data_IF_920841777780
#
_entry.id   IF_920841777780
#
_cell.length_a   1.000
_cell.length_b   1.000
_cell.length_c   1.000
_cell.angle_alpha   90.00
_cell.angle_beta   90.00
_cell.angle_gamma   90.00
#
_symmetry.space_group_name_H-M   'P 1'
#
loop_
_entity.id
_entity.type
_entity.pdbx_description
1 polymer ?
#
# COMPACT_ATOMS: atom_id res chain seq x y z
N UNK A 1 19.86 0.89 -27.81
CA UNK A 1 21.49 1.83 -28.13
C UNK A 1 21.93 1.40 -29.02
N UNK A 2 21.18 1.50 -30.66
CA UNK A 2 22.09 2.61 -31.34
C UNK A 2 23.77 2.40 -32.06
N UNK A 3 23.38 2.48 -33.41
CA UNK A 3 24.83 2.25 -33.98
C UNK A 3 25.60 3.31 -33.90
N UNK A 4 26.78 2.68 -34.36
CA UNK A 4 28.00 3.74 -34.02
C UNK A 4 28.79 3.54 -35.71
N UNK A 5 28.67 3.60 -36.79
CA UNK A 5 29.33 4.70 -37.11
C UNK A 5 30.65 4.16 -38.42
N UNK A 6 30.30 4.74 -39.35
CA UNK A 6 30.50 4.45 -40.46
C UNK A 6 31.35 5.62 -40.70
N UNK A 7 32.56 5.19 -41.72
CA UNK A 7 33.27 6.51 -42.52
C UNK A 7 34.91 6.63 -42.12
N UNK A 8 35.60 6.51 -43.90
CA UNK A 8 36.36 6.88 -43.96
C UNK A 8 36.91 6.31 -45.76
N UNK A 9 36.46 6.99 -46.88
CA UNK A 9 36.92 6.79 -47.99
C UNK A 9 36.94 8.44 -48.40
N UNK A 10 37.88 8.29 -49.48
CA UNK A 10 38.25 9.71 -50.02
C UNK A 10 39.81 10.60 -49.29
N UNK A 11 40.77 10.40 -49.49
CA UNK A 11 41.65 11.47 -50.15
C UNK A 11 42.38 10.57 -51.17
N UNK A 12 42.61 11.26 -52.24
CA UNK A 12 43.26 11.12 -53.90
C UNK A 12 44.12 12.01 -54.07
N UNK A 13 45.38 11.74 -54.82
CA UNK A 13 46.05 12.63 -55.17
C UNK A 13 47.61 11.91 -55.59
N UNK A 14 47.84 12.16 -56.60
CA UNK A 14 49.29 12.12 -57.18
C UNK A 14 49.87 10.98 -57.71
N UNK A 15 50.14 10.21 -59.43
CA UNK A 15 50.63 9.83 -59.31
C UNK A 15 52.48 9.96 -59.17
N UNK A 16 53.19 8.98 -59.04
CA UNK A 16 55.08 9.23 -59.15
C UNK A 16 55.25 8.38 -59.54
N UNK A 17 55.35 7.73 -60.91
CA UNK A 17 56.28 7.01 -61.69
C UNK A 17 57.51 7.25 -60.93
N UNK A 18 58.57 6.10 -60.70
CA UNK A 18 59.83 6.04 -60.74
C UNK A 18 60.64 5.34 -59.85
N UNK A 19 61.44 4.35 -60.27
CA UNK A 19 62.06 3.14 -59.82
C UNK A 19 61.89 2.35 -58.80
N UNK A 20 61.92 1.16 -59.30
CA UNK A 20 61.96 -0.37 -58.60
C UNK A 20 63.01 -0.44 -57.53
N UNK A 21 62.86 -0.30 -56.69
CA UNK A 21 63.98 -0.91 -55.78
C UNK A 21 63.57 -2.97 -55.79
N UNK A 22 64.63 -4.26 -56.15
CA UNK A 22 63.97 -5.13 -56.26
C UNK A 22 62.78 -5.69 -54.64
N UNK A 23 62.01 -5.94 -55.18
CA UNK A 23 61.13 -6.49 -54.22
C UNK A 23 61.55 -7.83 -54.07
N UNK A 24 62.29 -8.02 -53.14
CA UNK A 24 62.58 -9.03 -52.11
C UNK A 24 61.50 -9.24 -51.15
N UNK A 25 59.99 -9.45 -51.54
CA UNK A 25 59.06 -9.69 -50.61
C UNK A 25 59.54 -10.87 -49.85
N UNK A 26 59.24 -11.09 -48.52
CA UNK A 26 59.79 -12.77 -48.00
C UNK A 26 58.81 -13.39 -48.45
N UNK A 27 59.06 -14.58 -49.11
CA UNK A 27 58.30 -16.02 -49.47
C UNK A 27 57.51 -16.04 -48.12
N UNK A 28 56.16 -15.31 -48.06
CA UNK A 28 55.11 -15.28 -47.31
C UNK A 28 54.95 -16.98 -46.91
N UNK A 29 55.22 -17.63 -46.18
CA UNK A 29 54.85 -18.96 -46.85
C UNK A 29 53.14 -18.82 -46.13
N UNK A 30 52.74 -19.17 -47.12
CA UNK A 30 51.21 -19.41 -47.39
C UNK A 30 50.21 -19.67 -46.19
N UNK A 31 50.98 -21.53 -46.57
CA UNK A 31 50.34 -22.69 -45.50
C UNK A 31 50.45 -21.90 -43.91
N UNK A 32 51.57 -20.85 -43.66
CA UNK A 32 51.79 -20.23 -42.11
C UNK A 32 50.87 -19.73 -41.76
N UNK A 33 50.55 -18.71 -42.67
CA UNK A 33 49.69 -17.31 -42.36
C UNK A 33 47.88 -17.98 -42.22
N UNK A 34 47.82 -18.95 -43.32
CA UNK A 34 46.69 -19.74 -43.22
C UNK A 34 46.02 -20.30 -41.80
N UNK A 35 47.36 -21.15 -41.17
CA UNK A 35 47.23 -21.60 -39.65
C UNK A 35 47.06 -20.87 -38.65
N UNK A 36 47.91 -19.50 -38.52
CA UNK A 36 47.53 -18.56 -37.81
C UNK A 36 45.92 -17.86 -37.64
N UNK A 37 45.72 -17.51 -39.33
CA UNK A 37 44.35 -17.43 -39.27
C UNK A 37 43.33 -17.78 -38.43
N UNK A 38 43.44 -19.47 -38.92
CA UNK A 38 42.57 -20.41 -38.29
C UNK A 38 42.55 -20.50 -36.29
N UNK A 39 44.16 -20.33 -36.28
CA UNK A 39 43.85 -20.74 -34.62
C UNK A 39 43.36 -19.50 -34.51
N UNK A 40 43.19 -18.27 -34.98
CA UNK A 40 42.84 -16.55 -34.45
C UNK A 40 41.58 -16.67 -34.58
N UNK A 41 40.91 -17.73 -35.71
CA UNK A 41 39.37 -17.83 -35.57
C UNK A 41 38.72 -18.70 -34.82
N UNK A 42 39.56 -19.49 -34.19
CA UNK A 42 39.05 -20.53 -33.67
C UNK A 42 39.53 -20.39 -32.34
N UNK A 43 40.09 -19.38 -31.77
CA UNK A 43 40.04 -18.64 -30.44
C UNK A 43 39.06 -17.73 -30.12
N UNK A 44 38.87 -17.15 -31.55
CA UNK A 44 37.55 -16.11 -31.53
C UNK A 44 36.35 -16.56 -31.25
N UNK A 45 36.33 -17.67 -32.10
CA UNK A 45 34.71 -18.38 -31.99
C UNK A 45 34.68 -19.39 -30.43
N UNK A 46 35.98 -19.61 -29.87
CA UNK A 46 35.58 -20.39 -28.41
C UNK A 46 35.53 -19.54 -27.30
N UNK A 47 35.94 -17.63 -27.65
CA UNK A 47 35.68 -16.73 -26.57
C UNK A 47 34.39 -16.56 -26.65
N UNK A 48 33.81 -16.38 -28.22
CA UNK A 48 32.47 -16.05 -28.41
C UNK A 48 31.25 -16.72 -27.75
N UNK A 49 31.48 -18.16 -28.25
CA UNK A 49 31.01 -19.17 -27.36
C UNK A 49 30.73 -19.10 -25.91
N UNK A 50 32.06 -19.23 -25.19
CA UNK A 50 31.91 -18.96 -24.09
C UNK A 50 31.43 -17.85 -23.28
N UNK A 51 31.48 -16.94 -24.10
CA UNK A 51 31.07 -15.72 -23.68
C UNK A 51 29.30 -15.60 -23.60
N UNK A 52 28.78 -16.50 -24.85
CA UNK A 52 27.78 -16.01 -25.01
C UNK A 52 27.21 -17.74 -23.96
N UNK A 53 27.50 -18.28 -23.99
CA UNK A 53 27.37 -19.23 -22.90
C UNK A 53 27.20 -18.69 -21.38
N UNK A 54 28.24 -17.91 -20.81
CA UNK A 54 27.87 -17.27 -19.79
C UNK A 54 26.89 -16.62 -19.33
N UNK A 55 26.56 -15.74 -20.37
CA UNK A 55 25.74 -14.76 -20.32
C UNK A 55 24.13 -15.44 -20.59
N UNK A 56 23.77 -16.65 -21.30
CA UNK A 56 22.81 -17.36 -21.36
C UNK A 56 22.63 -17.90 -19.85
N UNK A 57 23.64 -18.42 -19.25
CA UNK A 57 23.85 -18.93 -17.90
C UNK A 57 23.42 -17.97 -17.02
N UNK A 58 23.56 -16.66 -16.80
CA UNK A 58 23.04 -15.68 -16.31
C UNK A 58 21.75 -14.71 -16.54
N UNK A 59 21.62 -14.77 -17.80
CA UNK A 59 19.69 -14.56 -17.97
C UNK A 59 19.25 -15.71 -17.14
N UNK A 60 19.50 -17.19 -17.14
CA UNK A 60 18.51 -17.95 -17.12
C UNK A 60 18.86 -17.93 -15.47
N UNK A 61 19.82 -17.67 -14.92
CA UNK A 61 19.66 -17.37 -13.32
C UNK A 61 18.85 -16.55 -12.82
N UNK A 62 18.71 -15.48 -13.35
CA UNK A 62 18.21 -13.70 -13.14
C UNK A 62 16.90 -14.16 -13.20
N UNK A 63 16.28 -14.93 -14.56
CA UNK A 63 15.35 -15.00 -14.80
C UNK A 63 14.06 -16.11 -13.58
N UNK A 64 15.17 -17.15 -13.05
CA UNK A 64 14.60 -18.06 -11.91
C UNK A 64 14.35 -17.41 -10.63
N UNK A 65 15.29 -15.88 -10.38
CA UNK A 65 15.62 -15.27 -9.03
C UNK A 65 14.30 -14.56 -9.22
N UNK A 66 13.64 -13.69 -10.39
CA UNK A 66 12.75 -13.55 -10.70
C UNK A 66 11.59 -13.86 -10.68
N UNK A 67 11.53 -14.91 -11.09
CA UNK A 67 10.53 -15.84 -10.72
C UNK A 67 10.01 -16.61 -9.26
N UNK A 68 11.47 -16.15 -8.78
CA UNK A 68 10.79 -16.66 -7.84
C UNK A 68 10.35 -15.16 -6.80
N UNK A 69 11.19 -14.32 -6.41
CA UNK A 69 10.65 -13.16 -5.95
C UNK A 69 9.01 -12.81 -6.50
N UNK A 70 8.71 -12.84 -7.79
CA UNK A 70 6.90 -12.90 -8.28
C UNK A 70 6.50 -13.69 -7.72
N UNK A 71 6.74 -14.79 -7.43
CA UNK A 71 5.79 -15.96 -6.67
C UNK A 71 5.94 -15.39 -5.16
N UNK A 72 6.94 -15.29 -4.74
CA UNK A 72 6.98 -14.83 -2.99
C UNK A 72 5.95 -13.49 -3.17
N UNK A 73 5.77 -12.56 -3.64
CA UNK A 73 5.19 -11.15 -3.55
C UNK A 73 4.12 -11.50 -3.61
N UNK A 74 3.60 -12.64 -4.91
CA UNK A 74 2.35 -12.83 -5.07
C UNK A 74 1.66 -13.68 -4.00
N UNK A 75 1.92 -14.50 -3.38
CA UNK A 75 1.78 -15.10 -1.87
C UNK A 75 1.63 -14.07 -1.00
N UNK A 76 2.49 -12.81 -0.59
CA UNK A 76 2.46 -11.68 0.20
C UNK A 76 1.32 -11.17 -0.04
N UNK A 77 0.89 -10.61 -1.37
CA UNK A 77 -0.21 -9.92 -1.41
C UNK A 77 -1.52 -10.71 -1.31
N UNK A 78 -1.91 -12.00 -1.50
CA UNK A 78 -2.54 -12.95 -0.85
C UNK A 78 -2.78 -12.80 0.39
N UNK A 79 -1.84 -13.10 1.26
CA UNK A 79 -1.69 -12.82 2.64
C UNK A 79 -2.53 -11.13 3.45
N UNK A 80 -1.76 -10.09 2.65
CA UNK A 80 -2.24 -8.87 3.21
C UNK A 80 -3.66 -8.49 2.52
N UNK A 81 -4.12 -9.05 1.71
CA UNK A 81 -5.48 -8.97 1.14
C UNK A 81 -6.61 -10.36 1.77
N UNK A 82 -6.33 -11.04 2.41
CA UNK A 82 -6.85 -12.15 3.90
C UNK A 82 -6.82 -10.95 4.90
N UNK A 83 -6.18 -10.49 5.32
CA UNK A 83 -5.70 -9.58 6.94
C UNK A 83 -6.43 -8.47 6.71
N UNK A 84 -6.79 -7.84 5.59
CA UNK A 84 -7.18 -6.73 5.53
C UNK A 84 -8.69 -7.42 5.61
N UNK A 85 -9.75 -8.03 4.69
CA UNK A 85 -10.60 -8.76 4.55
C UNK A 85 -11.20 -8.92 6.24
N UNK A 86 -10.05 -9.82 7.09
CA UNK A 86 -10.32 -10.25 8.26
C UNK A 86 -10.26 -9.04 9.34
N UNK A 87 -9.67 -7.81 8.85
CA UNK A 87 -9.83 -6.35 9.69
C UNK A 87 -11.34 -5.84 9.28
N UNK A 88 -11.37 -5.72 8.19
CA UNK A 88 -12.66 -5.14 7.74
C UNK A 88 -14.17 -5.78 8.37
N UNK A 89 -13.89 -6.84 8.50
CA UNK A 89 -15.05 -7.67 8.96
C UNK A 89 -15.19 -7.54 10.58
N UNK A 90 -13.99 -7.05 11.17
CA UNK A 90 -13.86 -6.64 12.60
C UNK A 90 -14.41 -5.29 12.97
N UNK A 91 -13.79 -4.27 11.91
CA UNK A 91 -13.98 -3.13 12.46
C UNK A 91 -15.91 -3.38 12.19
N UNK A 92 -16.11 -3.65 11.23
CA UNK A 92 -17.71 -3.67 10.91
C UNK A 92 -18.38 -4.46 12.12
N UNK A 93 -17.85 -5.57 12.77
CA UNK A 93 -18.66 -5.81 13.81
C UNK A 93 -18.33 -5.16 15.25
N UNK A 94 -17.09 -4.11 15.07
CA UNK A 94 -16.90 -3.26 16.82
C UNK A 94 -17.91 -1.99 16.02
N UNK A 95 -18.49 -1.46 14.91
CA UNK A 95 -19.34 -0.68 14.44
C UNK A 95 -20.67 -1.35 14.82
N UNK A 96 -21.28 -1.95 14.87
CA UNK A 96 -22.41 -2.64 15.00
C UNK A 96 -22.83 -2.64 16.45
N UNK A 97 -21.22 -3.02 17.62
CA UNK A 97 -21.53 -3.11 18.86
C UNK A 97 -21.56 -1.39 19.16
N UNK A 98 -20.60 -0.62 19.23
CA UNK A 98 -20.70 0.59 19.43
C UNK A 98 -22.33 0.96 19.15
N UNK A 99 -22.84 1.04 18.38
CA UNK A 99 -24.32 1.43 17.49
C UNK A 99 -25.42 0.59 18.51
N UNK A 100 -25.26 -0.33 18.63
CA UNK A 100 -25.91 -1.44 19.59
C UNK A 100 -26.13 -0.78 21.57
N UNK A 101 -24.58 -0.39 21.39
CA UNK A 101 -23.87 -0.01 23.01
C UNK A 101 -24.75 1.39 23.19
N UNK A 102 -24.79 2.00 22.36
CA UNK A 102 -25.35 3.53 21.94
C UNK A 102 -27.01 3.73 22.24
N UNK A 103 -27.50 2.77 21.40
CA UNK A 103 -28.91 2.25 21.62
C UNK A 103 -29.43 2.19 23.08
N UNK A 104 -28.65 1.45 23.81
CA UNK A 104 -28.78 0.53 24.87
C UNK A 104 -28.72 1.99 26.21
N UNK A 105 -27.91 2.59 26.33
CA UNK A 105 -27.61 3.74 26.86
C UNK A 105 -28.68 5.07 26.69
N UNK A 106 -29.06 4.81 25.43
CA UNK A 106 -30.38 6.09 25.51
C UNK A 106 -31.72 5.60 25.58
N UNK A 107 -31.77 3.83 25.72
CA UNK A 107 -33.07 3.04 26.51
C UNK A 107 -33.19 3.29 27.84
N UNK A 108 -32.40 3.25 28.41
CA UNK A 108 -31.45 3.28 29.62
C UNK A 108 -31.56 4.70 30.65
N UNK A 109 -31.41 5.24 29.99
CA UNK A 109 -31.47 7.13 29.99
C UNK A 109 -32.78 7.55 30.03
N UNK A 110 -33.54 7.43 29.20
CA UNK A 110 -35.10 7.41 29.07
C UNK A 110 -35.50 6.86 29.94
N UNK A 111 -35.50 5.06 30.17
CA UNK A 111 -36.03 4.42 31.26
C UNK A 111 -35.69 5.33 32.53
N UNK A 112 -34.55 5.53 32.64
CA UNK A 112 -34.27 6.39 34.08
C UNK A 112 -34.92 7.67 34.34
N UNK A 113 -34.88 8.23 33.42
CA UNK A 113 -35.86 9.69 33.19
C UNK A 113 -37.53 9.70 32.84
N UNK A 114 -37.95 8.27 32.86
CA UNK A 114 -39.36 8.24 32.37
C UNK A 114 -40.44 8.69 33.44
N UNK A 115 -40.20 8.49 34.66
CA UNK A 115 -40.75 9.00 36.00
C UNK A 115 -40.29 10.24 36.64
N UNK A 116 -39.26 11.34 35.67
CA UNK A 116 -38.86 12.32 36.06
C UNK A 116 -39.77 12.95 35.43
N UNK A 117 -40.04 14.27 36.42
CA UNK A 117 -41.03 15.34 36.11
C UNK A 117 -40.12 17.00 35.97
N UNK A 118 -40.07 17.59 35.10
CA UNK A 118 -38.88 18.81 34.81
C UNK A 118 -40.07 20.06 35.11
N UNK A 119 -40.02 20.72 36.51
CA UNK A 119 -40.68 21.94 36.65
C UNK A 119 -39.53 23.19 36.16
N UNK A 120 -40.51 23.87 35.40
CA UNK A 120 -39.38 25.14 35.15
C UNK A 120 -40.36 26.20 35.57
N UNK A 121 -39.90 27.35 35.72
CA UNK A 121 -40.24 28.50 36.41
C UNK A 121 -40.64 28.76 38.07
N UNK A 122 -40.16 27.61 38.82
CA UNK A 122 -40.06 27.32 40.12
C UNK A 122 -39.02 29.18 40.79
N UNK A 123 -40.26 30.05 41.58
CA UNK A 123 -39.18 31.10 42.06
C UNK A 123 -38.12 30.80 42.72
N UNK A 124 -36.95 31.57 42.24
CA UNK A 124 -35.64 31.12 43.28
C UNK A 124 -35.41 31.36 44.42
N UNK A 125 -36.26 31.85 45.69
CA UNK A 125 -36.11 32.03 46.66
C UNK A 125 -37.08 31.16 47.54
N UNK A 126 -37.35 29.68 46.66
CA UNK A 126 -37.88 28.74 47.26
C UNK A 126 -36.61 27.65 47.68
N UNK A 127 -36.39 27.69 49.02
CA UNK A 127 -35.43 26.66 49.59
C UNK A 127 -35.57 25.61 49.26
N UNK A 128 -34.46 24.75 49.17
CA UNK A 128 -34.50 23.27 49.23
C UNK A 128 -35.13 22.54 49.80
N UNK A 129 -35.41 22.68 51.16
CA UNK A 129 -35.93 21.98 52.28
C UNK A 129 -37.29 21.98 51.71
N UNK A 130 -38.42 22.83 50.96
CA UNK A 130 -39.53 23.10 50.79
C UNK A 130 -40.39 23.27 49.17
N UNK A 131 -38.98 22.74 48.71
CA UNK A 131 -39.48 22.15 47.30
C UNK A 131 -40.68 21.19 47.12
N UNK A 132 -40.63 20.25 47.91
CA UNK A 132 -41.61 18.92 47.95
C UNK A 132 -42.84 19.21 48.70
N UNK A 133 -43.24 20.58 49.37
CA UNK A 133 -44.36 21.14 50.09
C UNK A 133 -45.13 22.36 48.75
N UNK A 134 -43.69 23.15 48.14
CA UNK A 134 -44.29 23.29 47.40
C UNK A 134 -44.84 23.09 45.73
N UNK A 135 -43.97 22.19 45.26
CA UNK A 135 -44.57 21.11 44.42
C UNK A 135 -46.04 20.51 44.60
N UNK A 136 -46.13 19.89 45.74
CA UNK A 136 -47.44 19.17 45.98
C UNK A 136 -48.75 20.51 46.35
N UNK A 137 -48.36 21.10 46.38
CA UNK A 137 -49.03 22.51 46.41
C UNK A 137 -49.42 23.05 45.00
N UNK A 138 -48.61 23.08 44.23
CA UNK A 138 -48.26 23.43 42.80
C UNK A 138 -49.49 22.55 42.26
N UNK A 139 -49.09 21.18 42.65
CA UNK A 139 -49.89 20.15 41.80
C UNK A 139 -51.22 19.64 42.51
N UNK A 140 -51.68 20.34 43.23
CA UNK A 140 -53.09 20.34 43.97
C UNK A 140 -53.66 21.85 43.40
N UNK A 141 -53.30 22.53 42.72
CA UNK A 141 -53.76 23.95 42.25
C UNK A 141 -53.80 23.71 41.01
N UNK A 142 -52.95 22.80 40.42
CA UNK A 142 -53.48 22.32 38.92
C UNK A 142 -53.83 21.17 38.31
N UNK A 143 -54.46 20.42 38.92
CA UNK A 143 -54.75 18.96 39.25
C UNK A 143 -55.77 18.60 39.90
N UNK A 144 -56.44 19.27 40.70
CA UNK A 144 -56.95 19.29 41.94
C UNK A 144 -57.90 17.64 42.28
N UNK A 145 -57.82 17.56 41.34
CA UNK A 145 -58.78 15.80 41.20
C UNK A 145 -58.06 14.84 41.10
N UNK A 146 -56.45 15.18 41.40
CA UNK A 146 -55.45 14.08 41.50
C UNK A 146 -55.45 13.73 43.64
N UNK A 147 -55.72 12.83 43.77
CA UNK A 147 -55.34 12.35 45.18
C UNK A 147 -53.99 12.76 45.91
N UNK A 148 -53.59 13.64 46.67
CA UNK A 148 -52.03 14.17 46.86
C UNK A 148 -51.70 12.96 47.37
N UNK A 149 -52.21 11.98 48.08
CA UNK A 149 -51.78 10.99 48.77
C UNK A 149 -51.46 9.57 47.99
N UNK A 150 -51.56 9.85 46.67
CA UNK A 150 -51.20 9.14 45.57
C UNK A 150 -50.17 9.74 44.89
N UNK A 151 -49.84 10.81 45.08
CA UNK A 151 -48.09 11.31 44.67
C UNK A 151 -47.12 10.75 45.61
N UNK A 152 -46.36 9.71 45.31
CA UNK A 152 -44.87 9.82 45.62
C UNK A 152 -44.21 10.51 45.17
N UNK A 153 -43.08 11.07 45.90
CA UNK A 153 -41.98 12.10 45.41
C UNK A 153 -40.71 11.46 46.24
N UNK A 154 -40.00 10.38 45.08
CA UNK A 154 -38.70 9.65 45.75
C UNK A 154 -37.81 10.96 45.79
N UNK A 155 -37.65 11.71 44.80
CA UNK A 155 -36.46 12.77 45.00
C UNK A 155 -36.95 14.08 44.18
N UNK A 156 -36.53 15.12 44.98
CA UNK A 156 -36.61 16.76 44.35
C UNK A 156 -35.67 17.67 44.44
N UNK A 157 -35.08 18.03 43.53
CA UNK A 157 -33.95 18.80 43.61
C UNK A 157 -34.24 20.16 42.88
#
# INVERSE_FOLDING_TARGET
MALAVQAMLHDGGALSEDSNPASDSPIVDRNLTATYLQEALDSLSAKLISSWSSHVDTLSKDNQELGARTSHNASKITEFASDHNDLAEHVQRLEQQLTSMDTNIIDAEDQSCRNNLRLRGIPEPVAAALLPTYVHGLLKVLAPEVPTDMLLLDWVH
#
